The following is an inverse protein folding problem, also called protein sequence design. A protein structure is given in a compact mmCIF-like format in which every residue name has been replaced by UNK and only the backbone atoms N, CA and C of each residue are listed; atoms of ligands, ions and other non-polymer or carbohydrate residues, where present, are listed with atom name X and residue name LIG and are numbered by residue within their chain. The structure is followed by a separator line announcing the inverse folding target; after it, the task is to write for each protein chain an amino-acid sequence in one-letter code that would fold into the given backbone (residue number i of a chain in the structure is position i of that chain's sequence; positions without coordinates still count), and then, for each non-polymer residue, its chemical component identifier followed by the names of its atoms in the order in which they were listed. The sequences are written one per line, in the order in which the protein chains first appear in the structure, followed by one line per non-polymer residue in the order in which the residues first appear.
data_IF_397359976525
#
_entry.id   IF_397359976525
#
_cell.length_a   1.000
_cell.length_b   1.000
_cell.length_c   1.000
_cell.angle_alpha   90.00
_cell.angle_beta   90.00
_cell.angle_gamma   90.00
#
_symmetry.space_group_name_H-M   'P 1'
#
loop_
_entity.id
_entity.type
_entity.pdbx_description
1 polymer ?
#
# COMPACT_ATOMS: atom_id res chain seq x y z
N UNK A 1 30.22 48.05 -16.42
CA UNK A 1 30.54 48.31 -18.29
C UNK A 1 29.88 47.83 -19.07
N UNK A 2 28.93 47.99 -20.26
CA UNK A 2 28.03 47.46 -21.08
C UNK A 2 28.08 46.11 -21.36
N UNK A 3 27.03 45.43 -21.45
CA UNK A 3 26.73 44.19 -22.52
C UNK A 3 25.81 44.88 -23.43
N UNK A 4 26.63 44.63 -25.09
CA UNK A 4 26.09 44.45 -26.34
C UNK A 4 27.25 44.52 -27.45
N UNK A 5 27.33 43.56 -28.36
CA UNK A 5 27.90 44.11 -29.78
C UNK A 5 28.38 42.34 -29.87
N UNK A 6 28.11 41.66 -30.61
CA UNK A 6 28.45 40.90 -31.77
C UNK A 6 27.28 40.34 -32.25
N UNK A 7 26.78 41.08 -33.08
CA UNK A 7 25.62 40.10 -34.06
C UNK A 7 26.42 41.02 -35.83
N UNK A 8 26.72 40.74 -36.31
CA UNK A 8 26.83 40.79 -37.95
C UNK A 8 27.77 40.12 -38.56
N UNK A 9 27.32 39.69 -39.83
CA UNK A 9 28.38 39.70 -41.27
C UNK A 9 28.53 38.18 -41.56
N UNK A 10 27.53 38.07 -42.63
CA UNK A 10 27.67 37.74 -43.66
C UNK A 10 27.23 36.08 -44.03
N UNK A 11 26.53 35.99 -45.24
CA UNK A 11 26.11 36.60 -46.47
C UNK A 11 26.36 35.31 -47.33
N UNK A 12 24.71 35.26 -47.86
CA UNK A 12 24.52 34.80 -49.22
C UNK A 12 25.28 33.41 -49.80
N UNK A 13 25.09 32.41 -50.40
CA UNK A 13 24.87 31.58 -51.40
C UNK A 13 23.86 30.30 -51.82
N UNK A 14 22.98 30.59 -52.45
CA UNK A 14 21.83 29.75 -52.59
C UNK A 14 21.81 27.95 -53.28
N UNK A 15 20.98 27.06 -53.03
CA UNK A 15 20.96 26.54 -53.93
C UNK A 15 19.36 25.59 -53.48
N UNK A 16 18.42 25.98 -54.23
CA UNK A 16 17.20 25.57 -54.19
C UNK A 16 17.45 24.00 -53.85
N UNK A 17 17.59 23.14 -52.52
CA UNK A 17 16.88 21.67 -52.77
C UNK A 17 15.57 21.52 -52.09
N UNK A 18 14.60 20.39 -52.86
CA UNK A 18 13.50 20.25 -53.04
C UNK A 18 13.20 19.40 -51.16
N UNK A 19 12.54 20.08 -50.30
CA UNK A 19 12.37 19.28 -48.87
C UNK A 19 10.95 18.46 -49.52
N UNK A 20 10.98 16.91 -49.54
CA UNK A 20 9.85 15.86 -49.32
C UNK A 20 9.70 16.12 -48.02
N UNK A 21 8.42 17.01 -47.95
CA UNK A 21 7.55 16.69 -46.64
C UNK A 21 7.36 14.96 -46.72
N UNK A 22 8.18 14.20 -46.21
CA UNK A 22 7.82 12.40 -45.45
C UNK A 22 7.19 12.55 -44.15
N UNK A 23 5.93 12.27 -44.03
CA UNK A 23 4.99 12.56 -42.83
C UNK A 23 5.69 11.26 -42.09
N UNK A 24 6.73 11.21 -41.73
CA UNK A 24 7.13 9.78 -41.06
C UNK A 24 6.46 9.66 -39.24
N UNK A 25 5.17 9.10 -39.55
CA UNK A 25 4.90 8.14 -38.21
C UNK A 25 6.12 8.00 -37.50
N UNK A 26 6.28 9.03 -36.17
CA UNK A 26 7.46 9.05 -35.51
C UNK A 26 7.27 7.85 -34.46
N UNK A 27 7.53 6.42 -34.95
CA UNK A 27 7.18 5.37 -34.19
C UNK A 27 8.71 5.71 -33.20
N UNK A 28 7.79 5.64 -32.22
CA UNK A 28 9.01 5.76 -30.95
C UNK A 28 10.03 4.73 -31.15
N UNK A 29 11.67 4.87 -31.00
CA UNK A 29 12.30 3.56 -31.07
C UNK A 29 12.18 2.87 -29.74
N UNK A 30 11.54 1.59 -30.50
CA UNK A 30 11.84 0.79 -29.03
C UNK A 30 13.22 0.44 -28.27
N UNK A 31 13.42 0.95 -27.27
CA UNK A 31 14.34 1.10 -26.47
C UNK A 31 15.37 0.09 -26.36
N UNK A 32 16.35 -0.24 -26.97
CA UNK A 32 16.70 -1.42 -26.57
C UNK A 32 17.67 -1.67 -25.57
N UNK A 33 17.16 -1.09 -24.06
CA UNK A 33 17.71 -1.15 -23.12
C UNK A 33 17.05 -2.61 -22.10
N UNK A 34 17.65 -2.80 -20.99
CA UNK A 34 17.17 -3.83 -20.23
C UNK A 34 15.73 -3.23 -19.47
N UNK A 35 14.76 -4.81 -19.92
CA UNK A 35 13.47 -4.57 -19.72
C UNK A 35 13.11 -4.85 -17.86
N UNK A 36 12.40 -3.91 -17.47
CA UNK A 36 11.83 -4.51 -16.18
C UNK A 36 10.26 -4.41 -16.06
N UNK A 37 9.91 -5.40 -15.76
CA UNK A 37 8.40 -5.35 -15.50
C UNK A 37 8.13 -5.44 -14.23
N UNK A 38 6.93 -4.38 -13.44
CA UNK A 38 6.66 -3.88 -12.08
C UNK A 38 5.32 -4.60 -11.98
N UNK A 39 4.58 -5.29 -11.37
CA UNK A 39 3.15 -5.68 -10.93
C UNK A 39 2.57 -5.25 -9.67
N UNK A 40 1.58 -4.60 -9.77
CA UNK A 40 1.49 -4.04 -8.51
C UNK A 40 1.84 -1.80 -8.45
N UNK A 41 0.35 -1.56 -8.84
CA UNK A 41 0.95 -0.02 -8.52
C UNK A 41 0.35 1.10 -7.43
N UNK A 42 0.79 0.21 -5.95
CA UNK A 42 0.66 0.61 -4.83
C UNK A 42 1.89 1.55 -5.10
N UNK A 43 2.12 1.94 -3.17
CA UNK A 43 2.87 2.58 -2.74
C UNK A 43 4.72 2.11 -3.37
N UNK A 44 4.73 0.76 -3.19
CA UNK A 44 5.88 0.03 -3.63
C UNK A 44 6.04 0.05 -4.66
N UNK A 45 5.25 -0.50 -5.51
CA UNK A 45 5.39 -0.60 -7.32
C UNK A 45 5.57 0.61 -7.99
N UNK A 46 4.54 1.38 -7.66
CA UNK A 46 4.85 3.22 -8.44
C UNK A 46 5.99 3.83 -8.08
N UNK A 47 6.09 3.74 -6.49
CA UNK A 47 7.73 4.17 -6.25
C UNK A 47 8.85 3.45 -7.15
N UNK A 48 8.51 1.84 -7.32
CA UNK A 48 10.25 1.75 -7.90
C UNK A 48 9.84 1.59 -9.39
N UNK A 49 8.97 1.83 -9.83
CA UNK A 49 8.46 1.79 -11.45
C UNK A 49 9.33 3.11 -11.45
N UNK A 50 9.15 4.44 -11.26
CA UNK A 50 9.39 5.73 -10.85
C UNK A 50 10.75 5.73 -10.77
N UNK A 51 11.61 5.23 -10.04
CA UNK A 51 13.04 5.73 -9.78
C UNK A 51 14.00 4.45 -10.27
N UNK A 52 13.50 3.66 -10.62
CA UNK A 52 14.11 2.40 -11.63
C UNK A 52 14.30 3.43 -13.27
N UNK A 53 13.48 3.93 -13.69
CA UNK A 53 13.14 4.96 -14.62
C UNK A 53 14.94 6.19 -14.47
N UNK A 54 13.97 6.90 -13.35
CA UNK A 54 14.75 7.98 -13.21
C UNK A 54 16.63 7.82 -12.48
N UNK A 55 16.92 6.62 -12.18
CA UNK A 55 18.05 6.63 -11.36
C UNK A 55 18.84 5.62 -12.65
N UNK A 56 18.23 5.27 -13.69
CA UNK A 56 19.10 4.36 -14.96
C UNK A 56 19.20 5.66 -15.93
N UNK A 57 18.54 6.98 -15.70
CA UNK A 57 19.05 8.19 -16.37
C UNK A 57 17.98 7.79 -17.89
N UNK A 58 16.85 7.23 -17.15
CA UNK A 58 15.87 6.73 -18.56
C UNK A 58 16.36 5.45 -19.89
N UNK A 59 17.68 4.74 -19.18
CA UNK A 59 18.04 3.60 -19.69
C UNK A 59 17.41 2.59 -19.95
N UNK A 60 16.50 2.20 -18.59
CA UNK A 60 15.87 1.18 -18.49
C UNK A 60 14.60 1.06 -19.22
N UNK A 61 13.84 0.18 -19.30
CA UNK A 61 12.08 0.17 -19.80
C UNK A 61 11.88 -0.13 -18.73
N UNK A 62 10.61 0.02 -18.23
CA UNK A 62 9.54 -0.18 -17.30
C UNK A 62 8.20 -0.08 -17.75
N UNK A 63 8.08 -1.36 -17.45
CA UNK A 63 6.58 -1.28 -17.30
C UNK A 63 5.70 -1.37 -16.18
N UNK A 64 5.03 -0.90 -16.12
CA UNK A 64 3.71 -1.06 -14.53
C UNK A 64 2.17 -2.04 -15.40
N UNK A 65 2.24 -2.97 -14.79
CA UNK A 65 1.11 -3.28 -14.51
C UNK A 65 0.09 -3.34 -13.21
N UNK A 66 -1.01 -2.54 -13.36
CA UNK A 66 -2.04 -2.56 -12.79
C UNK A 66 -2.96 -2.13 -12.87
N UNK A 67 -4.08 -3.02 -12.60
CA UNK A 67 -6.03 -3.57 -13.17
C UNK A 67 -6.46 -1.89 -13.09
N UNK A 68 -5.94 -1.32 -11.47
CA UNK A 68 -6.82 -0.22 -11.37
C UNK A 68 -6.66 1.23 -11.99
N UNK A 69 -7.76 2.38 -12.44
CA UNK A 69 -7.44 3.29 -12.96
C UNK A 69 -6.48 4.67 -12.80
N UNK A 70 -6.13 4.61 -11.25
CA UNK A 70 -5.49 5.06 -10.91
C UNK A 70 -4.81 5.05 -9.33
N UNK A 71 -3.76 5.27 -8.74
CA UNK A 71 -3.54 4.81 -7.34
C UNK A 71 -4.83 5.46 -6.34
N UNK A 72 -4.77 4.30 -5.16
CA UNK A 72 -6.29 5.14 -3.85
C UNK A 72 -4.95 4.97 -2.92
N UNK A 73 -5.33 5.40 -2.52
CA UNK A 73 -4.33 5.22 -0.97
C UNK A 73 -5.41 4.55 0.18
N UNK A 74 -4.56 4.06 0.61
CA UNK A 74 -5.03 2.95 1.81
C UNK A 74 -4.82 3.66 3.35
N UNK A 75 -3.35 4.18 3.24
CA UNK A 75 -3.68 5.63 4.55
C UNK A 75 -4.56 6.58 3.80
N UNK A 76 -4.99 7.18 5.12
CA UNK A 76 -6.08 8.33 4.90
C UNK A 76 -7.52 7.54 4.74
N UNK A 77 -7.65 6.63 4.21
CA UNK A 77 -9.10 5.59 3.75
C UNK A 77 -9.86 5.44 4.89
N UNK A 78 -9.44 5.83 6.08
CA UNK A 78 -10.42 5.87 7.25
C UNK A 78 -11.57 6.75 7.45
N UNK A 79 -10.48 7.71 6.73
CA UNK A 79 -11.44 9.12 7.06
C UNK A 79 -12.56 9.09 6.00
N UNK A 80 -12.38 8.34 5.05
CA UNK A 80 -13.33 8.55 4.42
C UNK A 80 -14.53 7.33 4.39
N UNK A 81 -14.44 6.26 5.31
CA UNK A 81 -15.27 5.95 6.27
C UNK A 81 -15.84 6.47 7.45
N UNK A 82 -15.11 7.38 8.45
CA UNK A 82 -15.55 8.32 8.76
C UNK A 82 -16.34 9.72 8.39
N UNK A 83 -16.16 10.32 7.13
CA UNK A 83 -17.25 10.62 6.22
C UNK A 83 -16.30 12.27 6.36
N UNK A 84 -15.50 12.23 6.81
CA UNK A 84 -14.69 13.83 6.77
C UNK A 84 -13.70 14.07 5.85
N UNK A 85 -14.06 12.51 4.67
CA UNK A 85 -12.83 13.01 3.25
C UNK A 85 -13.80 12.19 2.37
N UNK A 86 -13.48 12.11 1.20
CA UNK A 86 -14.05 11.70 -0.37
C UNK A 86 -13.05 10.74 -0.75
N UNK A 87 -13.65 9.68 -1.36
CA UNK A 87 -12.86 9.10 -2.52
C UNK A 87 -11.54 10.09 -3.37
N UNK A 88 -12.07 11.03 -3.67
CA UNK A 88 -11.10 11.98 -4.39
C UNK A 88 -10.51 12.37 -3.92
N UNK A 89 -9.98 12.78 -2.84
CA UNK A 89 -9.25 13.04 -1.98
C UNK A 89 -7.96 12.44 -1.50
N UNK A 90 -7.96 10.85 -1.97
CA UNK A 90 -7.24 9.59 -1.53
C UNK A 90 -6.86 9.01 -3.11
N UNK A 91 -7.33 9.68 -4.08
CA UNK A 91 -7.36 8.98 -5.69
C UNK A 91 -6.25 9.70 -6.18
N UNK A 92 -5.25 9.52 -6.75
CA UNK A 92 -4.13 10.57 -7.90
C UNK A 92 -4.14 9.38 -9.08
N UNK A 93 -4.20 9.75 -10.17
CA UNK A 93 -4.17 9.47 -11.74
C UNK A 93 -2.21 9.08 -11.76
N UNK A 94 -2.07 8.05 -12.23
CA UNK A 94 -0.82 7.33 -12.99
C UNK A 94 -0.15 8.59 -13.99
N UNK A 95 -0.53 9.44 -14.38
CA UNK A 95 -0.63 10.14 -15.45
C UNK A 95 0.99 11.21 -15.79
N UNK A 96 1.42 11.07 -14.37
CA UNK A 96 3.09 11.83 -14.11
C UNK A 96 3.72 10.68 -14.24
N UNK A 97 3.54 9.62 -13.77
CA UNK A 97 4.33 8.20 -14.15
C UNK A 97 4.53 7.90 -15.42
N UNK A 98 3.30 7.60 -16.27
CA UNK A 98 3.55 8.01 -17.74
C UNK A 98 4.08 9.22 -18.29
N UNK A 99 3.91 10.31 -18.20
CA UNK A 99 4.57 11.64 -19.15
C UNK A 99 5.48 11.96 -18.21
N UNK A 100 6.20 12.39 -17.46
CA UNK A 100 6.95 12.61 -16.98
C UNK A 100 8.31 11.76 -16.94
N UNK A 101 8.13 10.30 -16.53
CA UNK A 101 9.05 9.51 -16.03
C UNK A 101 9.35 8.28 -17.18
N UNK A 102 8.34 8.37 -18.53
CA UNK A 102 7.85 7.39 -19.31
C UNK A 102 7.78 5.73 -18.72
N UNK A 103 7.19 5.76 -17.62
CA UNK A 103 6.84 4.53 -17.47
C UNK A 103 5.38 3.98 -18.66
N UNK A 104 5.46 2.71 -18.82
CA UNK A 104 4.65 2.15 -20.02
C UNK A 104 3.58 1.52 -18.72
N UNK A 105 2.29 2.57 -18.65
CA UNK A 105 1.35 1.96 -17.74
C UNK A 105 0.04 0.45 -18.45
N UNK A 106 0.34 -1.02 -18.02
CA UNK A 106 -0.61 -1.88 -18.97
C UNK A 106 -1.08 -1.62 -17.42
N UNK A 107 -2.77 -1.65 -18.23
CA UNK A 107 -3.65 -1.61 -17.45
C UNK A 107 -4.58 -2.37 -17.29
N UNK A 108 -4.28 -3.71 -16.26
CA UNK A 108 -4.50 -5.21 -16.14
C UNK A 108 -4.16 -5.65 -15.81
N UNK A 109 -4.42 -7.14 -15.39
CA UNK A 109 -4.04 -7.84 -14.45
C UNK A 109 -2.51 -8.97 -14.61
N UNK A 110 -2.10 -9.13 -14.01
CA UNK A 110 -1.00 -10.15 -14.21
C UNK A 110 -1.55 -11.49 -13.19
N UNK A 111 -2.29 -12.09 -14.36
CA UNK A 111 -2.61 -14.25 -13.90
C UNK A 111 -1.77 -14.83 -13.31
N UNK A 112 -0.57 -14.59 -14.22
CA UNK A 112 0.27 -16.17 -13.86
C UNK A 112 2.31 -15.37 -14.26
N UNK A 113 2.84 -15.85 -13.57
CA UNK A 113 4.18 -15.34 -13.85
C UNK A 113 5.13 -16.98 -14.30
N UNK A 114 6.29 -17.21 -15.13
CA UNK A 114 6.69 -18.04 -15.88
C UNK A 114 8.37 -17.85 -15.53
N UNK A 115 8.79 -18.18 -14.17
CA UNK A 115 10.00 -17.66 -14.14
C UNK A 115 11.31 -18.35 -14.76
N UNK A 116 11.09 -19.41 -15.62
CA UNK A 116 11.87 -19.95 -16.43
C UNK A 116 11.79 -19.17 -17.76
N UNK A 117 10.83 -19.03 -18.58
CA UNK A 117 10.82 -18.43 -19.94
C UNK A 117 11.20 -17.01 -19.64
N UNK A 118 10.69 -16.33 -18.18
CA UNK A 118 10.97 -14.97 -17.83
C UNK A 118 9.80 -14.11 -18.53
N UNK A 119 8.45 -14.61 -17.99
CA UNK A 119 7.07 -13.30 -18.61
C UNK A 119 6.23 -13.63 -17.73
N UNK A 120 5.44 -12.43 -17.85
CA UNK A 120 4.30 -11.55 -16.76
C UNK A 120 3.28 -12.12 -18.11
N UNK A 121 2.04 -13.56 -17.65
CA UNK A 121 1.01 -13.73 -18.40
C UNK A 121 -0.05 -12.21 -18.22
N UNK A 122 -0.75 -12.09 -18.79
CA UNK A 122 -1.49 -10.87 -18.84
C UNK A 122 -3.68 -11.69 -18.53
N UNK A 123 -4.17 -10.98 -17.91
CA UNK A 123 -5.80 -11.62 -18.11
C UNK A 123 -6.05 -11.59 -19.51
N UNK A 124 -5.80 -10.58 -20.26
CA UNK A 124 -6.48 -10.03 -21.33
C UNK A 124 -5.48 -10.79 -22.35
N UNK A 125 -5.19 -11.00 -22.38
CA UNK A 125 -4.14 -12.11 -23.10
C UNK A 125 -2.87 -11.24 -23.29
N UNK A 126 -1.74 -11.87 -23.74
CA UNK A 126 -0.55 -11.46 -24.02
C UNK A 126 0.13 -11.49 -23.10
N UNK A 127 1.68 -11.65 -23.41
CA UNK A 127 3.04 -11.94 -22.31
C UNK A 127 4.33 -10.30 -22.56
N UNK A 128 4.45 -10.34 -21.10
CA UNK A 128 5.60 -9.31 -21.10
C UNK A 128 7.01 -9.72 -20.49
N UNK A 129 7.82 -9.90 -21.44
CA UNK A 129 9.16 -10.34 -21.53
C UNK A 129 9.64 -9.58 -20.51
N UNK A 130 10.80 -9.91 -19.62
CA UNK A 130 11.64 -9.02 -18.11
C UNK A 130 13.20 -10.05 -17.98
N UNK A 131 13.81 -8.87 -17.93
CA UNK A 131 15.24 -8.93 -17.34
C UNK A 131 15.24 -8.91 -15.66
N UNK A 132 14.42 -8.11 -15.20
CA UNK A 132 13.99 -8.18 -14.02
C UNK A 132 12.50 -7.59 -13.85
N UNK A 133 11.96 -8.91 -12.51
CA UNK A 133 10.80 -8.98 -12.42
C UNK A 133 10.44 -8.38 -10.85
N UNK A 134 9.72 -7.05 -10.97
CA UNK A 134 9.43 -6.86 -9.67
C UNK A 134 7.35 -6.59 -9.28
N UNK A 135 7.89 -7.48 -7.91
CA UNK A 135 6.01 -7.86 -7.25
C UNK A 135 6.02 -7.00 -6.02
N UNK A 136 5.19 -6.33 -6.16
CA UNK A 136 4.34 -5.43 -5.22
C UNK A 136 3.14 -5.66 -5.14
N UNK A 137 2.54 -6.99 -5.04
CA UNK A 137 1.55 -7.03 -5.21
C UNK A 137 0.03 -6.38 -3.83
N UNK A 138 0.82 -6.16 -2.94
CA UNK A 138 0.36 -5.98 -1.56
C UNK A 138 0.24 -7.30 -1.05
N UNK A 139 -1.16 -7.30 0.17
CA UNK A 139 -1.54 -8.71 0.62
C UNK A 139 -3.18 -9.02 0.12
N UNK A 140 -2.88 -10.39 0.20
CA UNK A 140 -4.32 -10.83 0.09
C UNK A 140 -4.88 -11.46 1.29
N UNK A 141 -6.34 -12.06 0.96
CA UNK A 141 -6.54 -12.43 2.34
C UNK A 141 -7.26 -14.00 2.31
N UNK A 142 -7.09 -14.34 3.47
CA UNK A 142 -7.35 -16.45 3.43
C UNK A 142 -8.66 -16.37 3.79
N UNK A 143 -9.81 -16.21 3.20
CA UNK A 143 -11.15 -16.14 3.60
C UNK A 143 -11.54 -17.80 3.24
N UNK A 144 -10.67 -19.01 3.09
CA UNK A 144 -10.26 -20.08 3.48
C UNK A 144 -10.38 -20.29 5.43
N UNK A 145 -10.13 -19.39 5.91
CA UNK A 145 -9.99 -19.28 7.45
C UNK A 145 -11.92 -18.93 8.25
N UNK A 146 -12.44 -18.62 7.37
CA UNK A 146 -14.02 -17.84 7.68
C UNK A 146 -15.01 -18.95 6.41
N UNK A 147 -15.21 -19.73 6.72
CA UNK A 147 -15.87 -20.70 5.92
C UNK A 147 -17.59 -19.87 5.36
N UNK A 148 -18.54 -19.02 5.94
CA UNK A 148 -19.34 -18.21 5.85
C UNK A 148 -19.20 -17.16 5.05
N UNK A 149 -17.75 -16.56 4.66
CA UNK A 149 -17.41 -15.79 4.04
C UNK A 149 -17.11 -16.12 2.59
N UNK A 150 -16.88 -17.61 2.43
CA UNK A 150 -16.74 -18.29 1.00
C UNK A 150 -17.99 -18.06 0.01
N UNK A 151 -19.26 -17.88 0.74
CA UNK A 151 -20.70 -17.84 -0.30
C UNK A 151 -20.62 -17.35 -0.96
N UNK A 152 -21.55 -17.02 -1.95
CA UNK A 152 -21.95 -16.06 -3.17
C UNK A 152 -22.74 -15.08 -2.04
N UNK A 153 -22.01 -13.82 -2.82
CA UNK A 153 -22.14 -12.43 -2.25
C UNK A 153 -22.11 -12.10 -0.81
N UNK A 154 -21.38 -13.29 0.44
CA UNK A 154 -21.05 -12.70 1.88
C UNK A 154 -19.77 -11.82 1.54
N UNK A 155 -19.20 -11.38 0.61
CA UNK A 155 -18.47 -10.48 0.34
C UNK A 155 -18.58 -9.13 0.32
N UNK A 156 -19.64 -9.18 -0.62
CA UNK A 156 -20.86 -7.47 -0.68
C UNK A 156 -22.12 -7.15 0.60
N UNK A 157 -21.75 -7.93 1.13
CA UNK A 157 -22.42 -7.55 2.68
C UNK A 157 -21.82 -8.17 3.82
N UNK A 158 -20.67 -8.65 4.23
CA UNK A 158 -19.89 -8.13 5.26
C UNK A 158 -18.59 -7.43 4.53
N UNK A 159 -17.77 -6.47 4.81
CA UNK A 159 -17.22 -5.98 4.29
C UNK A 159 -16.06 -5.96 5.05
N UNK A 160 -14.43 -5.86 4.29
CA UNK A 160 -13.63 -5.81 4.77
C UNK A 160 -13.48 -4.26 4.73
N UNK A 161 -13.29 -3.61 3.69
CA UNK A 161 -13.08 -2.41 3.20
C UNK A 161 -11.49 -1.86 3.85
N UNK A 162 -10.22 -3.16 3.47
CA UNK A 162 -9.24 -3.23 4.20
C UNK A 162 -8.13 -2.78 2.76
N UNK A 163 -8.13 -2.71 1.85
CA UNK A 163 -7.96 -2.61 0.06
C UNK A 163 -9.22 -1.00 -0.17
N UNK A 164 -8.00 0.27 -0.26
CA UNK A 164 -9.43 1.08 -0.37
C UNK A 164 -9.62 1.38 -1.86
N UNK A 165 -10.83 1.42 -1.56
CA UNK A 165 -11.88 1.57 -3.75
C UNK A 165 -13.32 1.03 -2.99
N UNK A 166 -13.75 0.70 -3.69
CA UNK A 166 -15.39 0.21 -3.92
C UNK A 166 -16.14 0.26 -2.13
N UNK A 167 -15.47 -0.89 -1.28
CA UNK A 167 -15.76 -1.18 -0.13
C UNK A 167 -15.33 -0.16 0.68
N UNK A 168 -14.65 0.77 0.37
CA UNK A 168 -14.22 1.79 1.51
C UNK A 168 -15.75 2.73 1.49
N UNK A 169 -16.43 2.94 0.06
CA UNK A 169 -17.42 3.49 0.10
C UNK A 169 -18.95 2.77 0.37
N UNK A 170 -18.90 1.41 0.33
CA UNK A 170 -19.79 0.70 0.55
C UNK A 170 -19.95 0.80 1.96
N UNK A 171 -18.57 0.66 2.55
CA UNK A 171 -18.90 0.29 4.45
C UNK A 171 -19.08 1.78 4.74
N UNK A 172 -18.85 2.82 3.96
CA UNK A 172 -19.14 3.99 5.06
C UNK A 172 -21.23 3.76 4.53
N UNK A 173 -21.36 3.36 3.17
CA UNK A 173 -23.06 3.80 3.18
C UNK A 173 -23.58 2.56 3.88
N UNK A 174 -22.94 1.63 4.49
CA UNK A 174 -23.66 0.78 5.65
C UNK A 174 -23.85 1.84 7.28
N UNK A 175 -22.78 2.60 7.57
CA UNK A 175 -22.87 3.15 8.51
C UNK A 175 -24.11 4.25 8.55
N UNK A 176 -24.25 4.78 7.14
CA UNK A 176 -25.46 6.10 6.97
C UNK A 176 -26.53 5.60 7.41
N UNK A 177 -26.80 4.02 6.33
CA UNK A 177 -28.06 3.08 6.66
C UNK A 177 -28.44 2.93 8.12
N UNK A 178 -27.09 2.44 8.83
CA UNK A 178 -27.71 1.84 10.42
C UNK A 178 -28.15 2.94 10.86
N UNK A 179 -29.84 2.41 11.61
CA UNK A 179 -30.76 2.76 12.62
C UNK A 179 -29.71 3.27 13.78
N UNK A 180 -29.88 5.14 14.52
CA UNK A 180 -29.36 5.17 15.43
C UNK A 180 -29.81 3.98 17.00
N UNK A 181 -28.73 3.99 17.63
CA UNK A 181 -28.73 2.89 18.35
C UNK A 181 -28.08 1.53 18.00
N UNK A 182 -27.77 1.70 16.95
CA UNK A 182 -27.02 0.37 15.99
C UNK A 182 -25.76 -0.45 16.33
N UNK A 183 -25.36 -1.43 16.22
CA UNK A 183 -24.18 -1.80 16.43
C UNK A 183 -23.08 -1.99 15.30
N UNK A 184 -22.55 -1.56 15.33
CA UNK A 184 -20.62 -1.63 14.17
C UNK A 184 -19.90 -2.31 14.80
N UNK A 185 -19.78 -3.65 14.96
CA UNK A 185 -18.84 -4.26 14.96
C UNK A 185 -17.51 -4.84 14.08
N UNK A 186 -15.87 -4.17 14.51
CA UNK A 186 -15.20 -4.37 13.39
C UNK A 186 -14.21 -6.01 14.36
N UNK A 187 -14.36 -7.01 13.67
CA UNK A 187 -13.31 -7.96 14.47
C UNK A 187 -11.45 -8.06 13.85
N UNK A 188 -10.73 -8.21 14.04
CA UNK A 188 -9.40 -8.26 14.08
C UNK A 188 -8.72 -9.15 14.06
N UNK A 189 -7.62 -9.58 13.08
CA UNK A 189 -6.74 -10.76 12.93
C UNK A 189 -6.13 -10.73 13.76
N UNK A 190 -5.62 -11.94 14.25
CA UNK A 190 -3.67 -12.26 14.98
C UNK A 190 -2.99 -11.49 13.65
N UNK A 191 -2.26 -10.75 14.09
CA UNK A 191 -0.80 -10.22 14.04
C UNK A 191 -0.18 -11.10 13.39
N UNK A 192 0.92 -11.13 12.31
CA UNK A 192 0.99 -9.84 11.58
C UNK A 192 -0.14 -9.70 10.60
N UNK A 193 -0.76 -8.60 10.31
CA UNK A 193 -1.35 -7.66 9.55
C UNK A 193 -1.35 -6.51 8.94
N UNK A 194 -1.50 -6.33 7.79
CA UNK A 194 -1.03 -4.76 7.24
C UNK A 194 -1.93 -3.81 8.24
N UNK A 195 -0.88 -2.66 8.38
CA UNK A 195 -1.57 -1.26 9.32
C UNK A 195 -1.93 -1.65 10.20
N UNK A 196 -1.23 -1.82 11.61
CA UNK A 196 -1.51 -2.62 12.64
C UNK A 196 -2.24 -1.77 13.36
N UNK A 197 -1.57 -0.12 13.33
CA UNK A 197 -2.67 1.27 13.92
C UNK A 197 -4.48 0.89 13.26
N UNK A 198 -4.29 0.91 11.86
CA UNK A 198 -5.71 0.61 11.19
C UNK A 198 -6.92 0.49 11.96
N UNK A 199 -7.32 -0.27 12.20
CA UNK A 199 -8.49 -0.57 12.71
C UNK A 199 -8.86 -0.14 13.83
N UNK A 200 -7.96 0.09 14.93
CA UNK A 200 -7.92 1.34 16.08
C UNK A 200 -8.32 2.73 15.69
N UNK A 201 -7.66 2.98 14.68
CA UNK A 201 -7.74 4.24 14.05
C UNK A 201 -9.38 4.54 12.92
N UNK A 202 -9.84 3.00 12.52
CA UNK A 202 -11.33 2.92 12.14
C UNK A 202 -12.37 3.07 13.10
N UNK A 203 -11.85 2.18 13.72
CA UNK A 203 -13.18 2.59 15.45
C UNK A 203 -12.87 3.90 15.89
N UNK A 204 -12.09 5.00 16.11
CA UNK A 204 -12.11 6.02 16.30
C UNK A 204 -12.62 6.87 15.26
N UNK A 205 -12.67 6.44 13.81
CA UNK A 205 -13.21 7.67 13.11
C UNK A 205 -15.00 7.05 12.62
N UNK A 206 -15.11 6.04 12.88
CA UNK A 206 -16.24 5.47 13.16
C UNK A 206 -17.43 6.18 14.54
N UNK A 207 -16.61 6.20 15.42
CA UNK A 207 -16.59 6.84 17.06
C UNK A 207 -17.26 8.07 16.64
N UNK A 208 -16.45 8.90 15.96
CA UNK A 208 -16.35 10.07 16.04
C UNK A 208 -17.17 10.59 14.56
N UNK A 209 -17.59 9.62 13.46
CA UNK A 209 -19.35 10.15 13.13
C UNK A 209 -20.57 9.67 13.83
N UNK A 210 -20.38 8.75 14.85
CA UNK A 210 -21.57 8.40 15.27
C UNK A 210 -21.95 9.14 16.71
N UNK A 211 -20.75 9.98 17.54
CA UNK A 211 -20.99 11.32 18.51
C UNK A 211 -21.73 12.28 18.00
N UNK A 212 -21.83 12.12 16.42
CA UNK A 212 -22.57 13.54 15.89
C UNK A 212 -23.58 13.44 15.13
N UNK A 213 -23.46 12.02 14.62
CA UNK A 213 -24.89 11.57 14.19
C UNK A 213 -25.90 10.83 14.11
N UNK A 214 -25.30 9.53 15.05
CA UNK A 214 -25.52 8.73 15.68
C UNK A 214 -25.47 8.31 17.44
N UNK A 215 -25.29 9.40 18.11
CA UNK A 215 -24.89 8.92 19.54
C UNK A 215 -25.37 8.07 20.19
N UNK A 216 -26.51 7.04 20.07
CA UNK A 216 -27.10 5.98 20.70
C UNK A 216 -26.12 4.60 20.43
N UNK A 217 -25.23 4.66 19.12
CA UNK A 217 -25.11 4.08 18.48
C UNK A 217 -22.79 3.16 19.67
N UNK A 218 -23.03 1.91 18.84
CA UNK A 218 -21.81 1.47 19.48
C UNK A 218 -20.75 1.12 18.60
N UNK A 219 -19.34 1.12 18.76
CA UNK A 219 -18.34 0.57 18.35
C UNK A 219 -17.76 -0.33 19.28
N UNK A 220 -17.86 -1.84 18.35
CA UNK A 220 -17.30 -2.43 19.47
C UNK A 220 -16.39 -3.29 18.64
N UNK A 221 -14.71 -3.00 19.10
CA UNK A 221 -13.73 -3.77 18.31
C UNK A 221 -13.59 -5.19 19.22
N UNK A 222 -13.55 -6.02 18.15
CA UNK A 222 -12.99 -7.34 18.70
C UNK A 222 -11.72 -7.84 18.11
N UNK A 223 -10.85 -7.84 19.04
CA UNK A 223 -9.08 -8.05 18.77
C UNK A 223 -8.88 -9.74 19.17
N UNK A 224 -8.52 -10.18 17.90
CA UNK A 224 -8.01 -11.75 18.17
C UNK A 224 -6.28 -11.09 18.96
N UNK A 225 -6.21 -10.31 19.22
CA UNK A 225 -5.07 -10.49 19.88
C UNK A 225 -5.13 -9.96 21.27
N UNK A 226 -3.84 -9.98 21.98
CA UNK A 226 -3.85 -9.96 23.99
C UNK A 226 -3.92 -8.36 23.95
N UNK A 227 -3.82 -7.69 23.20
CA UNK A 227 -4.00 -6.38 23.61
C UNK A 227 -3.55 -5.56 22.09
N UNK A 228 -4.00 -3.87 22.24
CA UNK A 228 -3.42 -3.44 21.14
C UNK A 228 -2.18 -3.20 20.34
N UNK A 229 -2.02 -3.75 19.46
CA UNK A 229 -1.00 -3.90 18.22
C UNK A 229 0.13 -3.02 18.02
N UNK A 230 -0.53 -1.40 18.22
CA UNK A 230 0.04 -0.87 17.90
C UNK A 230 -0.10 0.44 18.64
N UNK A 231 0.43 1.90 19.25
CA UNK A 231 -0.22 2.65 20.08
C UNK A 231 -1.13 2.43 21.08
N UNK A 232 -1.26 1.70 21.66
CA UNK A 232 -1.99 0.99 22.82
C UNK A 232 -2.21 2.38 23.79
N UNK A 233 -2.10 2.79 23.90
CA UNK A 233 -2.10 3.90 25.36
C UNK A 233 -2.53 4.95 24.61
N UNK A 234 -2.55 5.68 23.74
CA UNK A 234 -2.80 6.45 23.42
C UNK A 234 -4.08 6.70 22.51
N UNK A 235 -4.22 4.85 22.20
CA UNK A 235 -5.71 4.72 21.24
C UNK A 235 -6.86 4.51 22.77
N UNK A 236 -6.43 4.12 23.62
CA UNK A 236 -7.07 3.81 24.78
C UNK A 236 -7.55 4.94 25.52
N UNK A 237 -7.00 5.94 25.71
CA UNK A 237 -6.75 7.38 25.99
C UNK A 237 -7.66 7.67 25.19
N UNK A 238 -7.74 7.97 23.61
CA UNK A 238 -8.41 8.50 23.08
C UNK A 238 -10.26 8.27 22.91
N UNK A 239 -10.00 6.54 23.45
CA UNK A 239 -11.58 6.25 23.78
C UNK A 239 -12.14 6.48 24.93
N UNK A 240 -11.61 6.85 25.84
CA UNK A 240 -11.68 6.74 27.30
C UNK A 240 -11.86 8.82 27.28
N UNK A 241 -11.46 9.53 26.48
CA UNK A 241 -12.02 10.99 27.02
C UNK A 241 -12.93 11.43 25.70
N UNK A 242 -12.85 11.15 24.39
CA UNK A 242 -13.58 11.44 23.40
C UNK A 242 -15.25 10.43 23.24
N UNK A 243 -15.22 9.23 23.32
CA UNK A 243 -15.83 8.16 22.77
C UNK A 243 -16.11 7.26 24.28
N UNK A 244 -16.19 7.60 25.38
CA UNK A 244 -16.34 6.94 26.29
C UNK A 244 -18.35 6.65 26.02
N UNK A 245 -18.61 5.51 26.73
CA UNK A 245 -19.42 4.89 26.04
C UNK A 245 -20.10 4.54 24.29
N UNK A 246 -19.46 5.22 23.76
CA UNK A 246 -19.53 4.71 22.08
C UNK A 246 -18.52 3.38 21.92
N UNK A 247 -17.20 3.37 22.31
CA UNK A 247 -16.01 2.43 21.57
C UNK A 247 -15.83 1.62 22.97
N UNK A 248 -16.47 0.01 22.69
CA UNK A 248 -16.08 -1.10 23.74
C UNK A 248 -14.66 -1.61 22.75
N UNK A 249 -13.59 -1.72 23.72
CA UNK A 249 -12.59 -2.75 23.30
C UNK A 249 -12.56 -4.24 24.12
N UNK A 250 -12.79 -5.06 22.88
CA UNK A 250 -12.69 -6.47 23.70
C UNK A 250 -10.92 -7.06 23.01
N UNK A 251 -10.41 -7.82 23.76
CA UNK A 251 -9.32 -8.39 23.41
C UNK A 251 -9.53 -9.85 23.45
N UNK A 252 -8.58 -10.69 22.79
CA UNK A 252 -8.87 -12.35 22.81
C UNK A 252 -9.95 -12.74 22.13
N UNK A 253 -10.50 -11.93 21.03
CA UNK A 253 -11.86 -12.55 20.35
C UNK A 253 -11.37 -12.69 18.71
N UNK A 254 -10.82 -14.14 18.90
CA UNK A 254 -10.55 -14.95 17.48
C UNK A 254 -11.88 -15.02 17.04
N UNK A 255 -11.90 -14.74 16.13
CA UNK A 255 -13.26 -14.52 14.82
C UNK A 255 -13.00 -15.88 13.92
N UNK A 256 -13.77 -16.94 14.21
CA UNK A 256 -13.52 -18.31 13.08
C UNK A 256 -14.42 -18.50 12.51
N UNK A 257 -15.87 -17.88 12.26
CA UNK A 257 -16.65 -17.87 11.11
C UNK A 257 -17.39 -17.04 11.35
N UNK A 258 -18.30 -16.48 10.20
CA UNK A 258 -19.26 -14.98 9.85
C UNK A 258 -21.05 -15.95 9.83
N UNK A 259 -21.78 -15.90 9.94
CA UNK A 259 -23.19 -16.31 9.75
C UNK A 259 -23.46 -14.66 8.96
N UNK A 260 -23.64 -14.93 7.66
CA UNK A 260 -23.69 -14.07 6.64
C UNK A 260 -25.25 -13.83 7.15
N UNK A 261 -26.27 -14.52 6.72
CA UNK A 261 -27.60 -14.36 6.89
C UNK A 261 -28.26 -13.88 8.15
N UNK A 262 -27.43 -14.08 9.05
CA UNK A 262 -27.66 -13.63 10.69
C UNK A 262 -26.97 -12.38 10.99
N UNK A 263 -26.41 -12.08 10.14
CA UNK A 263 -25.09 -10.68 10.98
C UNK A 263 -24.58 -11.12 12.05
N UNK A 264 -24.00 -12.50 12.08
CA UNK A 264 -23.48 -13.05 13.18
C UNK A 264 -22.06 -13.22 13.16
N UNK A 265 -21.17 -12.90 14.23
CA UNK A 265 -19.83 -13.34 14.47
C UNK A 265 -19.73 -14.30 15.06
N UNK A 266 -19.25 -15.69 15.06
CA UNK A 266 -18.88 -16.51 15.58
C UNK A 266 -17.39 -16.62 16.26
N UNK A 267 -16.92 -16.79 17.21
CA UNK A 267 -15.57 -16.65 18.23
C UNK A 267 -15.04 -18.42 18.71
N UNK A 268 -13.79 -18.24 18.64
CA UNK A 268 -13.23 -19.62 19.26
C UNK A 268 -13.24 -19.67 20.80
N UNK A 269 -13.89 -18.97 21.67
CA UNK A 269 -13.71 -19.57 23.02
C UNK A 269 -14.81 -18.08 23.20
N UNK A 270 -15.44 -17.36 22.96
CA UNK A 270 -16.49 -16.68 23.34
C UNK A 270 -17.58 -16.53 22.84
N UNK A 271 -18.57 -15.96 23.19
CA UNK A 271 -20.05 -15.92 22.64
C UNK A 271 -20.77 -15.26 21.01
N UNK A 272 -21.39 -15.99 20.37
CA UNK A 272 -22.12 -15.25 19.30
C UNK A 272 -21.92 -14.31 19.36
N UNK A 273 -21.97 -13.10 18.20
CA UNK A 273 -22.20 -11.60 18.60
C UNK A 273 -22.80 -10.86 17.44
N UNK A 274 -23.93 -10.42 17.20
CA UNK A 274 -24.97 -10.00 16.31
C UNK A 274 -24.78 -8.71 16.42
N UNK A 275 -24.21 -7.88 15.17
CA UNK A 275 -24.28 -6.53 14.82
C UNK A 275 -25.43 -5.94 13.73
N UNK A 276 -25.45 -4.83 13.43
CA UNK A 276 -26.28 -4.54 12.29
C UNK A 276 -25.11 -4.89 11.39
N UNK A 277 -23.72 -3.60 11.55
CA UNK A 277 -22.63 -3.87 10.60
C UNK A 277 -21.54 -4.73 10.62
N UNK A 278 -20.84 -5.72 9.79
CA UNK A 278 -19.77 -6.38 10.89
C UNK A 278 -18.81 -5.45 9.57
N UNK A 279 -17.73 -5.52 10.00
CA UNK A 279 -16.30 -5.26 9.67
C UNK A 279 -15.38 -6.42 9.87
N UNK A 280 -15.42 -7.40 8.68
CA UNK A 280 -14.38 -8.07 9.30
C UNK A 280 -12.95 -8.14 8.55
N UNK A 281 -11.87 -7.94 9.24
CA UNK A 281 -10.76 -7.82 8.84
C UNK A 281 -10.21 -9.85 8.65
N UNK A 282 -10.32 -10.37 7.38
CA UNK A 282 -9.40 -11.43 7.40
C UNK A 282 -8.05 -11.53 7.79
N UNK A 283 -7.63 -12.53 8.13
CA UNK A 283 -6.11 -13.03 8.18
C UNK A 283 -5.56 -13.03 6.51
N UNK A 284 -4.51 -12.54 6.89
CA UNK A 284 -3.61 -12.09 5.64
C UNK A 284 -2.28 -12.65 5.02
N UNK A 285 -2.16 -13.02 3.92
CA UNK A 285 -0.85 -13.19 3.09
C UNK A 285 -0.50 -12.46 1.95
N UNK A 286 0.57 -12.74 1.74
CA UNK A 286 1.03 -11.95 0.68
C UNK A 286 0.14 -12.29 -0.72
N UNK A 287 0.33 -10.84 -1.39
CA UNK A 287 -0.86 -11.27 -2.97
C UNK A 287 -0.37 -12.92 -3.81
N UNK A 288 -1.77 -13.26 -3.47
CA UNK A 288 -2.02 -14.18 -4.65
C UNK A 288 -1.02 -14.45 -5.81
N UNK A 289 -0.66 -13.63 -6.61
CA UNK A 289 0.12 -13.62 -7.47
C UNK A 289 1.58 -14.53 -7.26
N UNK A 290 1.76 -13.85 -6.19
CA UNK A 290 3.60 -14.29 -5.40
C UNK A 290 3.33 -15.94 -4.54
N UNK A 291 2.07 -16.17 -4.11
CA UNK A 291 1.74 -17.50 -3.70
C UNK A 291 2.02 -18.06 -4.89
N UNK A 292 0.82 -18.02 -5.91
CA UNK A 292 0.55 -19.08 -7.46
C UNK A 292 2.19 -19.14 -7.76
N UNK A 293 3.12 -18.25 -7.84
CA UNK A 293 4.49 -18.24 -8.39
C UNK A 293 5.64 -19.16 -7.29
N UNK A 294 5.11 -19.63 -5.98
CA UNK A 294 6.15 -20.07 -5.16
C UNK A 294 7.06 -19.63 -4.34
N UNK A 295 6.44 -17.89 -4.18
CA UNK A 295 7.46 -17.09 -3.77
C UNK A 295 6.80 -16.84 -2.12
N UNK A 296 5.73 -17.27 -1.85
CA UNK A 296 5.69 -17.32 -0.15
C UNK A 296 6.23 -18.33 0.58
N UNK A 297 7.66 -18.69 0.93
CA UNK A 297 8.51 -19.52 1.60
C UNK A 297 7.88 -19.48 3.02
N UNK A 298 8.14 -18.34 3.69
CA UNK A 298 8.11 -17.89 5.18
C UNK A 298 6.72 -18.45 5.32
N UNK A 299 6.52 -19.46 6.20
CA UNK A 299 5.49 -20.30 6.42
C UNK A 299 3.90 -20.54 5.40
N UNK A 300 4.40 -20.81 4.50
CA UNK A 300 3.45 -20.15 2.86
C UNK A 300 2.48 -19.07 3.09
N UNK A 301 2.72 -18.19 3.72
CA UNK A 301 2.14 -17.17 4.14
C UNK A 301 3.08 -15.98 3.44
N UNK A 302 4.50 -15.77 3.54
CA UNK A 302 5.04 -14.38 3.54
C UNK A 302 6.03 -14.46 2.43
N UNK A 303 6.57 -13.94 1.70
CA UNK A 303 7.92 -14.13 0.55
C UNK A 303 8.94 -13.42 1.53
N UNK A 304 9.90 -14.48 1.79
CA UNK A 304 11.49 -13.93 1.94
C UNK A 304 11.97 -13.51 0.96
N UNK A 305 13.17 -12.82 1.27
CA UNK A 305 13.77 -11.14 0.52
C UNK A 305 15.14 -11.20 0.95
N UNK A 306 15.84 -10.99 0.07
CA UNK A 306 17.19 -10.40 0.12
C UNK A 306 17.14 -8.75 0.63
N UNK A 307 17.08 -8.46 2.09
CA UNK A 307 16.97 -6.74 2.55
C UNK A 307 17.74 -5.82 1.29
N UNK A 308 18.85 -5.98 0.80
CA UNK A 308 19.88 -5.37 0.41
C UNK A 308 19.57 -5.00 -1.46
N UNK A 309 18.72 -6.29 -1.97
CA UNK A 309 17.83 -6.34 -3.62
C UNK A 309 16.75 -6.35 -3.84
N UNK A 310 16.01 -6.93 -2.51
CA UNK A 310 14.62 -6.95 -2.60
C UNK A 310 14.50 -8.41 -3.96
N UNK A 311 15.46 -9.18 -3.76
CA UNK A 311 15.28 -10.40 -5.05
C UNK A 311 15.14 -11.45 -4.15
N UNK A 312 13.76 -12.33 -4.17
CA UNK A 312 13.61 -13.61 -3.87
C UNK A 312 14.60 -14.57 -3.51
N UNK A 313 14.31 -15.03 -2.44
CA UNK A 313 15.45 -16.26 -2.32
C UNK A 313 14.89 -17.76 -2.86
N UNK A 314 13.49 -17.54 -3.52
CA UNK A 314 13.10 -18.53 -3.90
C UNK A 314 13.56 -18.79 -5.91
N UNK A 315 13.36 -17.68 -6.39
CA UNK A 315 13.32 -17.58 -7.69
C UNK A 315 14.15 -16.02 -7.86
N UNK A 316 15.24 -16.36 -8.89
CA UNK A 316 16.15 -15.14 -9.72
C UNK A 316 15.31 -14.43 -10.27
N UNK A 317 16.28 -13.32 -10.30
CA UNK A 317 15.65 -12.06 -11.29
C UNK A 317 14.38 -11.50 -10.87
N UNK A 318 13.35 -12.12 -9.95
CA UNK A 318 12.24 -11.77 -9.26
C UNK A 318 12.60 -11.15 -7.59
N UNK A 319 11.95 -9.51 -7.87
CA UNK A 319 12.30 -9.23 -6.73
C UNK A 319 10.63 -9.08 -5.94
N UNK A 320 10.23 -9.01 -4.62
CA UNK A 320 9.33 -8.69 -4.28
C UNK A 320 9.73 -7.78 -3.01
N UNK A 321 8.24 -6.88 -2.95
CA UNK A 321 8.41 -5.61 -1.85
C UNK A 321 7.08 -5.41 -1.32
N UNK A 322 6.89 -4.20 -0.36
CA UNK A 322 5.85 -3.75 -0.37
C UNK A 322 5.57 -5.21 1.24
N UNK A 323 4.26 -5.22 1.68
CA UNK A 323 3.47 -5.90 2.62
C UNK A 323 3.35 -7.18 2.16
N UNK A 324 3.94 -7.84 1.20
CA UNK A 324 4.08 -8.98 0.83
C UNK A 324 4.63 -10.22 1.14
N UNK A 325 5.55 -9.05 1.76
CA UNK A 325 7.53 -9.26 2.14
C UNK A 325 7.46 -10.44 3.59
N UNK A 326 8.24 -11.61 4.23
CA UNK A 326 8.43 -11.72 5.56
C UNK A 326 9.06 -10.42 5.91
N UNK A 327 8.64 -10.16 6.78
CA UNK A 327 8.79 -8.58 7.49
C UNK A 327 10.44 -8.86 8.58
N UNK A 328 11.19 -7.83 8.70
CA UNK A 328 12.11 -7.86 9.64
C UNK A 328 11.82 -7.62 11.03
N UNK A 329 12.67 -8.10 12.07
CA UNK A 329 12.16 -7.66 13.49
C UNK A 329 11.34 -6.26 13.16
N UNK A 330 10.77 -6.48 13.91
CA UNK A 330 9.73 -4.80 14.37
C UNK A 330 9.39 -4.18 13.37
N UNK A 331 9.53 -4.58 12.04
CA UNK A 331 9.48 -3.70 10.88
C UNK A 331 7.89 -3.79 10.78
N UNK A 332 6.91 -2.18 10.23
CA UNK A 332 5.68 -2.89 9.94
C UNK A 332 5.37 -3.13 8.76
N UNK A 333 4.18 -3.62 8.88
CA UNK A 333 3.32 -3.64 7.08
C UNK A 333 2.70 -2.16 6.92
N UNK A 334 3.72 -0.99 5.85
CA UNK A 334 3.14 -0.07 5.99
C UNK A 334 3.34 1.22 4.33
N UNK A 335 2.48 1.71 4.31
CA UNK A 335 2.56 2.47 2.88
C UNK A 335 4.04 3.12 2.49
N UNK A 336 4.67 4.08 3.67
CA UNK A 336 5.63 4.36 3.99
C UNK A 336 7.10 3.26 3.94
N UNK A 337 6.40 2.19 4.71
CA UNK A 337 7.49 0.95 4.45
C UNK A 337 7.86 0.68 2.80
N UNK A 338 6.73 0.43 2.57
CA UNK A 338 6.84 -0.16 0.69
C UNK A 338 7.62 0.80 0.21
N UNK A 339 7.09 2.14 0.16
CA UNK A 339 7.92 3.26 -0.45
C UNK A 339 9.39 3.00 -0.65
N UNK A 340 9.61 2.75 1.07
CA UNK A 340 11.14 2.96 1.06
C UNK A 340 12.12 1.72 0.79
N UNK A 341 11.36 0.38 0.54
CA UNK A 341 11.67 -0.79 -0.01
C UNK A 341 11.91 -0.33 -1.64
N UNK A 342 10.36 0.10 -2.55
CA UNK A 342 10.47 0.57 -3.58
C UNK A 342 12.09 1.31 -4.11
N UNK A 343 12.39 2.27 -3.10
CA UNK A 343 13.62 3.07 -3.92
C UNK A 343 14.98 1.92 -3.35
N UNK A 344 14.73 1.12 -2.13
CA UNK A 344 16.12 0.34 -2.16
C UNK A 344 15.81 -0.77 -3.42
N UNK A 345 14.99 -0.97 -3.25
CA UNK A 345 14.74 -2.09 -5.04
C UNK A 345 15.39 -1.80 -6.27
N UNK A 346 15.02 -0.30 -6.35
CA UNK A 346 15.10 0.37 -7.48
C UNK A 346 16.79 0.62 -7.86
N UNK A 347 17.28 1.07 -7.32
CA UNK A 347 18.33 1.23 -6.53
C UNK A 347 19.16 -0.06 -6.95
N UNK A 348 18.85 -1.08 -6.35
CA UNK A 348 19.27 -2.39 -6.39
C UNK A 348 19.79 -3.04 -7.63
N UNK A 349 18.70 -3.00 -8.57
CA UNK A 349 17.84 -3.35 -9.71
C UNK A 349 18.84 -2.40 -10.80
N UNK A 350 18.54 -0.99 -10.82
CA UNK A 350 19.29 -0.67 -11.88
C UNK A 350 21.09 -0.83 -11.42
N UNK A 351 21.68 -1.00 -10.57
CA UNK A 351 23.10 -1.69 -9.92
C UNK A 351 23.19 -2.80 -10.69
N UNK A 352 22.43 -3.59 -10.03
CA UNK A 352 22.28 -5.13 -11.32
C UNK A 352 22.39 -5.54 -12.59
N UNK A 353 21.43 -4.15 -13.40
CA UNK A 353 21.45 -4.24 -14.70
C UNK A 353 22.60 -3.44 -15.11
N UNK A 354 23.71 -3.01 -14.81
CA UNK A 354 24.46 -1.63 -15.11
C UNK A 354 25.87 -2.49 -14.89
N UNK A 355 25.48 -3.76 -13.78
CA UNK A 355 27.03 -4.35 -14.13
C UNK A 355 27.96 -3.77 -12.48
N UNK A 356 27.05 -2.99 -11.74
CA UNK A 356 27.18 -2.08 -10.46
C UNK A 356 26.83 -2.80 -9.03
N UNK A 357 27.13 -2.78 -8.42
CA UNK A 357 27.34 -3.30 -7.06
C UNK A 357 25.90 -2.83 -5.97
N UNK A 358 24.86 -3.18 -5.64
CA UNK A 358 23.90 -2.72 -4.88
C UNK A 358 24.52 -2.10 -3.74
N UNK A 359 23.69 -1.52 -3.14
CA UNK A 359 23.83 -0.69 -1.43
C UNK A 359 23.81 -1.75 -0.78
N UNK A 360 25.25 -1.67 -0.20
CA UNK A 360 25.31 -2.98 1.04
C UNK A 360 25.00 -2.33 2.38
N UNK A 361 24.20 -1.24 2.63
CA UNK A 361 24.30 -0.52 3.90
C UNK A 361 22.83 0.27 3.66
N UNK A 362 21.74 -0.42 3.06
CA UNK A 362 20.58 0.47 3.00
C UNK A 362 20.15 1.01 4.62
N UNK A 363 19.30 2.53 4.46
CA UNK A 363 18.58 2.82 5.83
C UNK A 363 16.81 2.81 5.31
N UNK A 364 15.90 2.16 6.01
CA UNK A 364 14.83 2.46 6.05
C UNK A 364 13.87 3.15 7.49
N UNK A 365 13.18 4.14 6.57
CA UNK A 365 12.23 5.33 7.84
C UNK A 365 10.81 4.71 7.41
N UNK A 366 10.32 4.65 8.71
CA UNK A 366 8.75 4.68 8.96
C UNK A 366 8.39 6.01 9.49
N UNK A 367 7.05 5.94 9.26
CA UNK A 367 5.98 6.83 10.30
C UNK A 367 4.64 6.78 9.82
N UNK A 368 4.03 6.42 11.10
CA UNK A 368 2.58 5.93 10.90
C UNK A 368 1.76 7.13 11.41
N UNK A 369 1.08 7.82 10.79
CA UNK A 369 0.20 8.84 11.69
C UNK A 369 -1.46 7.99 11.68
N UNK A 370 -2.08 8.84 12.89
CA UNK A 370 -3.61 7.62 13.02
C UNK A 370 -4.35 9.14 13.32
N UNK A 371 -5.34 8.97 13.24
CA UNK A 371 -6.23 10.07 13.51
C UNK A 371 -7.19 9.25 14.68
N UNK A 372 -7.36 10.05 15.45
CA UNK A 372 -8.22 9.86 16.44
C UNK A 372 -9.43 10.51 16.61
N UNK A 373 -9.77 11.63 15.84
CA UNK A 373 -10.54 12.31 16.17
C UNK A 373 -10.14 13.03 13.76
N UNK A 374 -11.32 13.58 13.25
CA UNK A 374 -10.91 14.13 11.92
C UNK A 374 -9.86 15.16 11.88
N UNK A 375 -9.19 15.71 12.90
CA UNK A 375 -8.47 16.42 13.03
C UNK A 375 -7.06 15.96 13.76
N UNK A 376 -7.06 15.41 15.04
CA UNK A 376 -6.29 15.21 15.90
C UNK A 376 -5.73 13.71 15.82
N UNK A 377 -4.18 13.80 15.57
CA UNK A 377 -3.47 12.71 15.56
C UNK A 377 -2.38 12.16 16.43
N UNK A 378 -2.48 10.88 15.82
CA UNK A 378 -1.07 10.20 17.01
C UNK A 378 0.01 9.54 15.66
N UNK A 379 1.29 9.73 16.05
CA UNK A 379 2.02 8.69 15.21
C UNK A 379 3.22 8.02 16.23
N UNK A 380 3.66 7.05 15.43
CA UNK A 380 4.76 6.14 15.50
C UNK A 380 5.61 6.12 14.78
N UNK A 381 6.89 6.27 14.85
CA UNK A 381 7.94 6.20 13.60
C UNK A 381 8.90 5.59 14.35
N UNK A 382 9.87 4.85 13.48
CA UNK A 382 11.23 3.79 13.25
C UNK A 382 12.02 3.96 12.33
N UNK A 383 13.16 3.76 12.73
CA UNK A 383 13.95 3.57 11.06
C UNK A 383 14.81 1.97 11.37
N UNK A 384 15.14 1.54 10.60
CA UNK A 384 15.92 0.34 10.47
C UNK A 384 16.98 0.30 9.27
N UNK A 385 17.89 -0.22 10.08
CA UNK A 385 19.17 -0.68 9.49
C UNK A 385 19.44 -2.20 9.02
N UNK A 386 20.00 -1.88 8.41
CA UNK A 386 20.69 -3.54 7.67
C UNK A 386 22.22 -3.82 8.64
N UNK A 387 21.67 -5.06 9.14
CA UNK A 387 22.90 -5.81 10.00
C UNK A 387 23.47 -6.80 8.96
N UNK A 388 24.69 -6.43 9.00
CA UNK A 388 25.59 -7.79 8.06
C UNK A 388 25.61 -9.39 8.32
N UNK A 389 25.51 -9.36 10.01
CA UNK A 389 25.79 -10.66 10.29
C UNK A 389 24.31 -11.32 10.59
N UNK A 390 23.68 -10.18 10.76
CA UNK A 390 22.63 -11.41 10.45
C UNK A 390 21.68 -11.13 8.92
N UNK A 391 21.95 -10.71 8.62
CA UNK A 391 22.04 -10.46 7.30
C UNK A 391 20.00 -9.78 6.77
N UNK A 392 19.96 -9.13 7.87
CA UNK A 392 18.41 -8.65 7.64
C UNK A 392 18.52 -6.80 8.23
N UNK A 393 16.95 -6.52 8.31
CA UNK A 393 16.77 -5.11 9.08
C UNK A 393 16.67 -5.11 10.44
N UNK A 394 17.35 -4.78 11.09
CA UNK A 394 16.76 -4.14 12.57
C UNK A 394 16.50 -2.62 13.08
N UNK A 395 15.68 -2.66 13.85
CA UNK A 395 15.21 -1.17 14.52
C UNK A 395 16.95 -0.59 15.48
N UNK A 396 17.19 0.74 14.61
CA UNK A 396 18.01 1.72 15.38
C UNK A 396 17.45 2.24 16.61
N UNK A 397 17.67 1.85 17.66
CA UNK A 397 17.65 2.52 19.26
C UNK A 397 17.84 3.74 19.23
N UNK A 398 16.24 4.81 20.00
CA UNK A 398 16.63 5.97 19.80
C UNK A 398 15.98 6.57 18.83
N UNK A 399 16.24 5.97 17.47
CA UNK A 399 15.74 6.45 16.69
C UNK A 399 14.22 6.51 15.56
N UNK A 400 13.53 6.49 16.67
CA UNK A 400 12.20 6.46 16.89
C UNK A 400 11.61 6.80 18.35
N UNK A 401 10.03 6.67 17.51
CA UNK A 401 9.31 6.98 18.81
C UNK A 401 7.75 7.00 18.62
N UNK A 402 6.84 7.44 19.87
CA UNK A 402 5.43 7.81 19.39
C UNK A 402 4.77 9.44 20.36
N UNK A 403 4.15 9.55 19.50
CA UNK A 403 3.30 10.77 20.22
C UNK A 403 3.31 10.97 21.40
N UNK A 404 3.40 11.99 22.45
CA UNK A 404 3.09 12.09 23.88
C UNK A 404 1.51 11.99 23.88
N UNK A 405 0.51 12.50 23.05
CA UNK A 405 -0.69 12.66 22.69
C UNK A 405 -1.11 12.93 21.76
N UNK A 406 -2.50 13.33 21.58
CA UNK A 406 -3.18 12.96 20.04
C UNK A 406 -3.38 15.09 19.89
N UNK A 407 -2.91 16.04 19.19
CA UNK A 407 -3.41 16.90 19.00
C UNK A 407 -3.56 16.97 17.55
N UNK A 408 -3.69 18.49 17.06
CA UNK A 408 -4.13 18.80 15.26
C UNK A 408 -2.76 19.38 14.92
N UNK A 409 -1.68 19.79 15.23
CA UNK A 409 -0.29 19.47 14.87
C UNK A 409 0.20 18.48 14.41
N UNK A 410 0.03 17.63 14.49
CA UNK A 410 0.49 16.30 14.19
C UNK A 410 -0.77 15.84 13.06
N UNK A 411 -2.20 15.84 13.08
CA UNK A 411 -2.91 15.98 12.05
C UNK A 411 -2.26 16.67 10.39
N UNK A 412 -1.72 18.25 11.06
CA UNK A 412 -1.22 18.64 9.91
C UNK A 412 -0.10 18.15 9.02
N UNK A 413 0.68 17.76 9.99
CA UNK A 413 1.84 16.60 9.31
C UNK A 413 1.75 15.79 8.83
N UNK A 414 0.39 14.70 9.25
CA UNK A 414 -0.33 13.83 8.67
C UNK A 414 -0.79 13.67 7.22
N UNK A 415 -1.23 15.08 6.92
CA UNK A 415 -1.68 15.62 5.55
C UNK A 415 -0.66 16.11 4.97
N UNK A 416 -0.22 16.67 5.55
CA UNK A 416 1.22 17.17 4.51
C UNK A 416 2.32 15.78 3.88
N UNK A 417 2.82 14.94 5.09
CA UNK A 417 2.97 13.67 4.66
C UNK A 417 2.24 12.62 3.55
N UNK A 418 0.85 12.48 4.12
CA UNK A 418 0.27 12.23 2.77
C UNK A 418 0.53 12.45 1.36
N UNK A 419 0.38 14.15 1.44
CA UNK A 419 0.73 14.75 0.07
C UNK A 419 2.79 14.59 -0.37
N UNK A 420 3.42 14.79 0.42
CA UNK A 420 4.72 14.42 -0.26
C UNK A 420 4.82 13.03 -0.66
N UNK A 421 4.49 11.86 0.16
CA UNK A 421 4.68 10.66 -0.46
C UNK A 421 3.92 10.34 -1.18
N UNK A 422 3.03 10.82 -1.70
CA UNK A 422 1.95 10.08 -3.14
C UNK A 422 3.21 11.42 -4.33
N UNK A 423 2.96 12.45 -4.01
CA UNK A 423 4.46 13.48 -4.75
C UNK A 423 4.95 12.27 -5.17
N UNK A 424 5.94 12.12 -4.09
CA UNK A 424 7.35 10.95 -4.01
C UNK A 424 7.28 9.97 -4.81
N UNK A 425 5.83 9.33 -5.02
CA UNK A 425 5.75 8.14 -5.28
C UNK A 425 5.05 8.31 -7.13
N UNK A 426 4.99 8.90 -7.33
CA UNK A 426 3.60 8.80 -8.40
C UNK A 426 4.10 10.31 -9.57
N UNK A 427 4.90 11.66 -8.49
CA UNK A 427 4.83 12.92 -9.30
C UNK A 427 6.62 12.95 -9.87
#
# INVERSE_FOLDING_TARGET
MKRRQFVQGLGAAGSLGAIALTSGCASTPGSNGPKVVVVGGGYGGATTAKYVRMWSDYGIDVTLVEPGSAFISCPLSNLVVGGSKTMADITTPYDNLVKRHGVRWVQDMAVRIDPDKRVVVLAKGGELPYDRLILSPGVDFMWETLPGMTAVGAKDKVLHAWKAGSQTQALRKQLEAMPDGGVYALAIPLAPYRCPPGPYERACQVASYFSQAKPKSKVLILDANDDVTSKGPLFKKAWKDRYEGIIEYRPKHKLVDVDVATNTLKFEFNDDLKANVLNVLPEMRAGDIAVKTGLATANKRWCEVDFLTFESIAVKNVHVLGDSIQIAPAMPKSGHMANQHGKTCAAAVVALLTGRQPNNMPVYNNACYSFVSPDDVVHVTSVHRYDADKKTMLPVAGAGGVSSAANELEGRYAFAWARNIWADTLA
#
